data_IF_815119194632
#
_entry.id   IF_815119194632
#
_cell.length_a   1.000
_cell.length_b   1.000
_cell.length_c   1.000
_cell.angle_alpha   90.00
_cell.angle_beta   90.00
_cell.angle_gamma   90.00
#
_symmetry.space_group_name_H-M   'P 1'
#
loop_
_entity.id
_entity.type
_entity.pdbx_description
1 polymer ?
#
# COMPACT_ATOMS: atom_id res chain seq x y z
N UNK A 1 -12.28 -6.47 -6.73
CA UNK A 1 -12.33 -4.94 -6.33
C UNK A 1 -11.24 -5.19 -5.29
N UNK A 2 -10.89 -4.36 -5.64
CA UNK A 2 -9.48 -3.33 -5.06
C UNK A 2 -9.62 -2.55 -4.10
N UNK A 3 -9.06 -2.79 -2.87
CA UNK A 3 -9.18 -1.43 -1.83
C UNK A 3 -8.00 -0.86 -1.85
N UNK A 4 -7.73 0.77 -1.69
CA UNK A 4 -6.45 1.31 -1.68
C UNK A 4 -6.56 1.78 -0.32
N UNK A 5 -5.97 1.09 0.55
CA UNK A 5 -5.64 2.00 1.93
C UNK A 5 -4.62 3.12 1.80
N UNK A 6 -4.52 4.33 1.96
CA UNK A 6 -3.93 5.82 2.30
C UNK A 6 -3.51 6.44 3.24
N UNK A 7 -2.20 5.55 3.83
CA UNK A 7 -2.27 6.21 5.02
C UNK A 7 -1.44 7.92 5.19
N UNK A 8 -1.32 7.80 3.90
CA UNK A 8 -0.56 9.27 2.81
C UNK A 8 -1.13 9.52 1.64
N UNK A 9 -1.49 10.52 1.53
CA UNK A 9 -2.48 10.99 0.18
C UNK A 9 -1.07 10.89 -1.01
N UNK A 10 -1.99 10.47 -2.20
CA UNK A 10 -1.13 10.45 -3.24
C UNK A 10 -1.63 10.47 -4.33
N UNK A 11 -1.80 11.82 -5.37
CA UNK A 11 -2.86 11.95 -6.37
C UNK A 11 -2.55 11.03 -7.42
N UNK A 12 -1.22 10.44 -7.98
CA UNK A 12 -0.83 9.96 -8.93
C UNK A 12 -0.68 8.12 -8.50
N UNK A 13 -0.59 7.77 -7.70
CA UNK A 13 -0.95 6.72 -7.45
C UNK A 13 -2.57 6.12 -7.29
N UNK A 14 -3.20 6.76 -6.79
CA UNK A 14 -4.36 7.15 -6.51
C UNK A 14 -5.06 6.46 -7.93
N UNK A 15 -5.27 7.49 -8.58
CA UNK A 15 -5.54 7.91 -10.56
C UNK A 15 -5.20 6.19 -11.24
N UNK A 16 -3.83 5.89 -11.26
CA UNK A 16 -3.21 5.13 -11.52
C UNK A 16 -3.93 3.96 -11.63
N UNK A 17 -3.70 3.17 -10.26
CA UNK A 17 -4.58 2.35 -9.95
C UNK A 17 -6.12 2.04 -9.69
N UNK A 18 -6.59 3.21 -9.90
CA UNK A 18 -8.07 3.41 -9.96
C UNK A 18 -8.16 3.01 -11.32
N UNK A 19 -7.33 3.71 -12.87
CA UNK A 19 -7.63 3.48 -13.82
C UNK A 19 -7.17 2.28 -14.42
N UNK A 20 -6.34 1.67 -13.77
CA UNK A 20 -5.79 0.35 -14.28
C UNK A 20 -6.70 -0.81 -13.56
N UNK A 21 -7.60 -0.80 -12.55
CA UNK A 21 -8.74 -1.66 -11.66
C UNK A 21 -9.89 -1.34 -12.89
N UNK A 22 -10.04 -0.66 -13.19
CA UNK A 22 -11.05 0.17 -13.93
C UNK A 22 -11.53 -0.46 -15.29
N UNK A 23 -9.84 -0.53 -15.90
CA UNK A 23 -9.74 -1.30 -17.51
C UNK A 23 -9.72 -2.67 -17.48
N UNK A 24 -9.52 -3.00 -16.09
CA UNK A 24 -9.61 -4.39 -15.86
C UNK A 24 -11.16 -5.08 -15.82
N UNK A 25 -12.23 -4.15 -15.63
CA UNK A 25 -13.78 -4.37 -15.43
C UNK A 25 -13.75 -4.12 -13.94
N UNK A 26 -12.98 -3.77 -13.05
CA UNK A 26 -12.93 -4.11 -11.69
C UNK A 26 -13.59 -2.44 -10.62
N UNK A 27 -13.58 -2.77 -9.43
CA UNK A 27 -14.17 -1.62 -8.76
C UNK A 27 -13.01 -1.44 -7.56
N UNK A 28 -13.01 0.05 -7.21
CA UNK A 28 -12.13 0.59 -6.54
C UNK A 28 -13.07 0.69 -5.15
N UNK A 29 -12.37 0.95 -4.31
CA UNK A 29 -12.76 1.44 -2.46
C UNK A 29 -11.21 2.08 -2.34
N UNK A 30 -11.84 3.55 -2.01
CA UNK A 30 -10.47 4.46 -1.64
C UNK A 30 -10.90 5.06 -0.17
N UNK A 31 -11.31 5.00 1.12
CA UNK A 31 -11.41 5.66 2.00
C UNK A 31 -10.63 6.98 2.50
N UNK A 32 -11.18 7.49 2.82
CA UNK A 32 -10.60 8.85 3.21
C UNK A 32 -9.57 8.49 4.16
N UNK A 33 -8.34 9.00 4.41
CA UNK A 33 -7.62 8.73 5.90
C UNK A 33 -8.09 8.76 6.96
N UNK A 34 -8.91 10.00 7.02
CA UNK A 34 -8.98 10.40 8.02
C UNK A 34 -10.65 9.34 8.66
N UNK A 35 -11.17 8.86 7.96
CA UNK A 35 -12.24 8.00 7.89
C UNK A 35 -12.11 6.77 8.69
N UNK A 36 -10.70 6.22 8.75
CA UNK A 36 -10.50 4.80 8.99
C UNK A 36 -10.15 5.24 10.53
N UNK A 37 -10.87 4.30 11.10
CA UNK A 37 -10.69 4.02 12.80
C UNK A 37 -9.61 3.07 12.78
N UNK A 38 -8.35 2.49 12.08
CA UNK A 38 -7.46 1.50 11.79
C UNK A 38 -6.37 1.88 12.85
N UNK A 39 -6.21 1.35 13.74
CA UNK A 39 -5.27 1.54 15.12
C UNK A 39 -3.56 0.58 14.62
N UNK A 40 -3.03 0.97 14.48
CA UNK A 40 -1.43 0.50 14.12
C UNK A 40 -0.89 -0.50 15.61
N UNK A 41 -1.21 0.55 16.52
CA UNK A 41 -1.14 -0.03 18.12
C UNK A 41 -2.31 -0.92 18.75
N UNK A 42 -1.88 -2.03 18.88
CA UNK A 42 -2.71 -2.97 19.69
C UNK A 42 -3.17 -2.62 21.30
N UNK A 43 -3.94 -1.56 21.06
CA UNK A 43 -4.41 -0.38 22.76
C UNK A 43 -5.69 -0.29 22.15
N UNK A 44 -5.95 -0.82 23.92
CA UNK A 44 -7.66 -0.67 24.15
C UNK A 44 -8.54 0.68 23.74
N UNK A 45 -9.32 0.82 22.92
CA UNK A 45 -9.84 1.79 22.51
C UNK A 45 -9.32 2.74 21.41
N UNK A 46 -8.40 2.27 20.63
CA UNK A 46 -7.49 2.96 20.37
C UNK A 46 -7.51 2.58 18.24
N UNK A 47 -9.22 2.24 17.97
CA UNK A 47 -9.52 1.73 16.85
C UNK A 47 -9.09 0.24 16.81
N UNK A 48 -9.82 0.01 15.34
CA UNK A 48 -9.66 -1.67 14.49
C UNK A 48 -8.40 -1.94 14.68
N UNK A 49 -7.75 -3.06 15.02
CA UNK A 49 -6.31 -3.85 14.83
C UNK A 49 -6.43 -4.09 13.90
N UNK A 50 -4.98 -3.72 13.26
CA UNK A 50 -4.41 -4.26 11.89
C UNK A 50 -5.43 -5.87 10.90
N UNK A 51 -4.88 -6.92 12.34
CA UNK A 51 -5.20 -8.26 12.06
C UNK A 51 -6.81 -8.44 11.96
N UNK A 52 -7.60 -7.39 12.91
CA UNK A 52 -9.34 -7.90 12.29
C UNK A 52 -9.58 -7.26 11.22
N UNK A 53 -8.91 -5.71 10.30
CA UNK A 53 -9.23 -5.44 9.36
C UNK A 53 -8.73 -5.85 8.51
N UNK A 54 -7.61 -6.69 8.55
CA UNK A 54 -7.05 -7.68 7.75
C UNK A 54 -8.26 -8.47 6.89
N UNK A 55 -8.82 -9.56 7.74
CA UNK A 55 -9.49 -10.68 7.81
C UNK A 55 -10.88 -10.38 7.84
N UNK A 56 -11.44 -9.10 8.18
CA UNK A 56 -12.18 -8.65 7.86
C UNK A 56 -12.97 -8.38 5.95
N UNK A 57 -11.50 -7.28 5.89
CA UNK A 57 -11.27 -6.85 4.41
C UNK A 57 -10.94 -7.79 3.27
N UNK A 58 -10.52 -8.62 3.28
CA UNK A 58 -10.05 -10.19 2.99
C UNK A 58 -11.72 -10.78 2.28
N UNK A 59 -12.90 -10.24 3.39
CA UNK A 59 -13.87 -11.31 2.26
C UNK A 59 -14.79 -9.95 1.76
N UNK A 60 -14.32 -9.20 1.40
CA UNK A 60 -14.96 -8.01 0.56
C UNK A 60 -14.21 -7.68 -0.26
N UNK A 61 -12.89 -7.87 -0.61
CA UNK A 61 -12.39 -7.43 -1.54
C UNK A 61 -11.06 -8.28 -1.88
N UNK A 62 -10.56 -8.46 -3.05
CA UNK A 62 -9.58 -9.38 -4.17
C UNK A 62 -8.52 -8.97 -3.81
N UNK A 63 -8.15 -8.00 -3.72
CA UNK A 63 -6.49 -7.17 -3.56
C UNK A 63 -6.78 -5.76 -2.87
N UNK A 64 -5.36 -5.91 -2.14
CA UNK A 64 -5.27 -4.82 -1.19
C UNK A 64 -4.30 -4.06 -1.74
N UNK A 65 -4.42 -2.80 -1.81
CA UNK A 65 -3.31 -1.67 -1.83
C UNK A 65 -2.74 -1.39 -0.62
N UNK A 66 -1.71 -0.68 -0.16
CA UNK A 66 -1.11 -0.15 0.98
C UNK A 66 -0.17 1.00 0.22
N UNK A 67 -0.80 2.13 0.78
CA UNK A 67 0.50 3.61 1.02
C UNK A 67 1.22 3.56 2.25
N UNK A 68 2.53 3.49 2.58
CA UNK A 68 2.61 4.08 4.21
C UNK A 68 3.68 4.41 4.20
N UNK A 69 4.61 5.56 4.33
CA UNK A 69 5.73 6.16 4.82
C UNK A 69 5.83 6.74 5.95
N UNK A 70 5.74 6.18 6.68
CA UNK A 70 6.05 6.16 8.12
C UNK A 70 7.26 5.65 8.61
N UNK A 71 8.19 6.09 9.37
CA UNK A 71 9.28 5.51 10.10
C UNK A 71 9.27 5.51 11.30
N UNK A 72 9.86 4.48 12.20
CA UNK A 72 9.55 4.00 13.40
C UNK A 72 10.66 4.79 14.29
N UNK A 73 10.50 4.84 15.06
CA UNK A 73 11.92 5.57 16.28
C UNK A 73 12.71 3.76 17.06
N UNK A 74 14.05 3.98 16.79
CA UNK A 74 14.66 3.18 17.55
C UNK A 74 14.69 3.41 19.06
N UNK A 75 15.07 2.63 19.88
CA UNK A 75 15.55 2.51 21.29
C UNK A 75 15.88 4.17 21.89
N UNK A 76 16.33 4.57 21.23
CA UNK A 76 16.80 6.07 21.34
C UNK A 76 16.01 7.32 21.08
N UNK A 77 15.09 6.98 20.05
CA UNK A 77 13.81 7.84 19.81
C UNK A 77 14.23 8.09 18.11
N UNK A 78 15.26 7.92 17.40
CA UNK A 78 16.05 8.26 15.97
C UNK A 78 14.64 7.42 15.14
N UNK A 79 14.02 8.64 14.35
CA UNK A 79 13.79 7.20 13.41
C UNK A 79 14.44 6.61 12.68
N UNK A 80 13.76 5.41 12.52
CA UNK A 80 14.58 4.47 11.44
C UNK A 80 13.33 4.10 10.65
N UNK A 81 13.93 4.24 8.57
CA UNK A 81 13.46 3.21 8.19
C UNK A 81 12.99 2.27 8.36
N UNK A 82 11.67 1.42 7.60
CA UNK A 82 11.04 0.18 8.07
C UNK A 82 9.62 -0.15 8.27
N UNK A 83 9.15 1.30 9.10
CA UNK A 83 8.11 1.00 9.47
C UNK A 83 7.01 0.90 8.71
N UNK A 84 6.90 2.17 7.39
CA UNK A 84 5.49 1.75 6.41
C UNK A 84 5.53 0.44 5.60
N UNK A 85 6.96 -0.23 5.49
CA UNK A 85 7.15 -1.59 4.90
C UNK A 85 6.53 -2.43 5.99
N UNK A 86 6.71 -2.72 7.41
CA UNK A 86 6.44 -3.30 8.54
C UNK A 86 4.93 -3.76 8.35
N UNK A 87 4.36 -2.53 8.40
CA UNK A 87 2.68 -2.40 8.38
C UNK A 87 2.17 -2.96 7.45
N UNK A 88 2.69 -2.69 6.09
CA UNK A 88 2.51 -3.17 4.63
C UNK A 88 2.53 -5.26 4.98
N UNK A 89 3.56 -5.75 5.68
CA UNK A 89 3.85 -7.11 5.39
C UNK A 89 3.36 -7.37 6.56
N UNK A 90 2.91 -6.87 7.83
CA UNK A 90 1.80 -7.26 8.29
C UNK A 90 0.39 -7.51 8.00
N UNK A 91 -0.22 -6.85 7.33
CA UNK A 91 -1.51 -6.92 6.28
C UNK A 91 -1.03 -8.37 5.31
N UNK A 92 -0.21 -8.42 4.37
CA UNK A 92 0.51 -9.82 3.90
C UNK A 92 0.56 -10.75 4.70
N UNK A 93 0.88 -11.06 5.77
CA UNK A 93 0.91 -11.71 6.33
C UNK A 93 -0.16 -12.57 7.47
N UNK A 94 -1.28 -11.48 7.39
CA UNK A 94 -2.45 -11.54 7.88
C UNK A 94 -3.62 -12.47 7.33
N UNK A 95 -3.49 -11.86 5.90
CA UNK A 95 -4.73 -11.69 5.08
C UNK A 95 -4.26 -12.71 4.00
N UNK A 96 -4.84 -13.42 3.10
CA UNK A 96 -5.29 -14.90 2.23
C UNK A 96 -4.87 -14.34 0.57
N UNK A 97 -5.77 -12.55 1.02
CA UNK A 97 -6.07 -11.84 -0.01
C UNK A 97 -4.51 -10.86 -0.77
N UNK A 98 -4.14 -10.63 -2.17
CA UNK A 98 -2.87 -10.78 -2.81
C UNK A 98 -2.83 -9.01 -2.38
N UNK A 99 -1.45 -8.24 -1.44
CA UNK A 99 -1.21 -6.96 -0.81
C UNK A 99 -0.19 -6.51 -1.63
N UNK A 100 -0.33 -5.79 -2.21
CA UNK A 100 0.50 -4.51 -3.25
C UNK A 100 0.97 -3.68 -2.58
N UNK A 101 2.52 -3.46 -2.52
CA UNK A 101 3.01 -2.21 -1.91
C UNK A 101 3.00 -1.06 -2.84
N UNK A 102 1.84 0.45 -2.81
CA UNK A 102 2.08 1.60 -3.45
C UNK A 102 2.91 2.37 -2.98
N UNK A 103 3.64 2.45 -1.67
CA UNK A 103 4.89 2.60 -1.51
C UNK A 103 5.15 2.66 0.23
N UNK A 104 6.30 2.28 0.74
CA UNK A 104 6.74 2.58 1.95
C UNK A 104 7.88 3.82 1.88
N UNK A 105 8.40 3.49 3.29
CA UNK A 105 9.16 4.77 3.49
C UNK A 105 10.63 3.98 3.37
N UNK A 106 10.83 2.40 2.66
CA UNK A 106 11.98 2.11 2.14
C UNK A 106 11.65 1.99 0.52
N UNK A 107 10.19 1.30 0.09
CA UNK A 107 10.42 1.24 -1.04
C UNK A 107 8.93 1.74 -2.13
N UNK A 108 9.52 1.67 -3.55
CA UNK A 108 8.23 1.85 -4.42
C UNK A 108 8.50 1.25 -5.38
N UNK A 109 8.08 -0.14 -5.27
CA UNK A 109 8.50 -1.22 -5.95
C UNK A 109 7.51 -0.87 -7.48
N UNK A 110 6.31 -0.22 -7.42
CA UNK A 110 5.52 0.22 -8.74
C UNK A 110 5.86 1.43 -9.29
N UNK A 111 6.89 2.35 -8.78
CA UNK A 111 7.79 2.99 -9.47
C UNK A 111 8.60 2.69 -10.15
N UNK A 112 9.36 1.93 -9.42
CA UNK A 112 10.19 0.73 -10.15
C UNK A 112 10.46 0.60 -11.33
N UNK A 113 8.83 -0.12 -11.64
CA UNK A 113 8.59 -1.24 -12.67
C UNK A 113 8.07 -0.64 -13.85
N UNK A 114 7.56 1.06 -13.39
CA UNK A 114 7.18 1.94 -14.17
C UNK A 114 8.22 2.99 -14.57
N UNK A 115 9.25 3.08 -14.41
CA UNK A 115 10.65 3.46 -14.90
C UNK A 115 11.06 2.11 -15.62
N UNK A 116 11.25 1.31 -15.17
CA UNK A 116 12.41 0.34 -16.35
C UNK A 116 11.05 -0.05 -17.38
N UNK A 117 9.90 0.31 -17.29
CA UNK A 117 8.75 -0.07 -18.32
C UNK A 117 9.21 1.26 -19.46
N UNK A 118 9.38 2.56 -18.67
CA UNK A 118 9.88 3.67 -19.73
C UNK A 118 10.58 3.29 -20.23
N UNK A 119 12.06 3.32 -19.41
CA UNK A 119 12.84 2.79 -20.11
C UNK A 119 13.10 1.85 -21.28
N UNK A 120 12.68 0.65 -20.94
CA UNK A 120 12.72 -0.43 -22.10
C UNK A 120 11.74 0.40 -23.41
N UNK A 121 10.84 1.31 -23.31
CA UNK A 121 9.54 1.98 -24.75
C UNK A 121 11.08 2.64 -24.63
N UNK A 122 11.48 3.59 -24.17
CA UNK A 122 12.79 4.83 -24.81
C UNK A 122 13.62 4.95 -24.95
N UNK A 123 14.37 3.51 -24.41
CA UNK A 123 15.98 3.36 -24.88
C UNK A 123 15.92 2.77 -26.35
N UNK A 124 16.56 3.08 -27.49
CA UNK A 124 16.87 2.43 -28.19
C UNK A 124 17.68 1.24 -27.87
N UNK A 125 16.97 0.00 -28.33
CA UNK A 125 17.68 -1.26 -28.46
C UNK A 125 19.12 -1.16 -29.03
N UNK A 126 20.30 -1.33 -28.73
CA UNK A 126 21.61 -1.28 -28.72
C UNK A 126 21.77 -2.89 -29.18
N UNK A 127 21.01 -3.22 -30.24
CA UNK A 127 21.58 -4.63 -31.12
C UNK A 127 22.83 -4.49 -31.40
N UNK A 128 23.88 -5.23 -30.16
CA UNK A 128 25.41 -5.71 -30.23
C UNK A 128 25.64 -6.39 -31.52
#
# INVERSE_FOLDING_TARGET
TLLLLFFYPSTRTRISFTAAMHQLGGFVQCPAPGDLRLSLEEKPGGGESIRDTALVTERYVDVLGIRHLTTMPDENGIPRLGGGEAITRKFAELANMPVISLASDMHHPTQAIADLMVMQESLVRVDG
#
